data_IF_530980467543
#
_entry.id   IF_530980467543
#
_cell.length_a   1.000
_cell.length_b   1.000
_cell.length_c   1.000
_cell.angle_alpha   90.00
_cell.angle_beta   90.00
_cell.angle_gamma   90.00
#
_symmetry.space_group_name_H-M   'P 1'
#
loop_
_entity.id
_entity.type
_entity.pdbx_description
1 polymer ?
#
# COMPACT_ATOMS: atom_id res chain seq x y z
N UNK A 1 11.30 -53.95 -19.03
CA UNK A 1 9.68 -54.02 -18.38
C UNK A 1 9.09 -54.27 -19.30
N UNK A 2 7.72 -54.89 -19.77
CA UNK A 2 6.96 -54.71 -20.75
C UNK A 2 6.28 -53.26 -20.41
N UNK A 3 6.15 -52.79 -22.07
CA UNK A 3 5.45 -51.40 -22.10
C UNK A 3 3.93 -50.95 -21.40
N UNK A 4 3.56 -50.16 -20.53
CA UNK A 4 2.32 -50.71 -19.98
C UNK A 4 1.14 -49.88 -21.38
N UNK A 5 0.73 -50.34 -21.65
CA UNK A 5 -0.41 -50.15 -22.39
C UNK A 5 -1.27 -49.03 -21.68
N UNK A 6 -2.06 -48.30 -22.30
CA UNK A 6 -3.09 -47.22 -21.70
C UNK A 6 -4.42 -47.81 -21.13
N UNK A 7 -4.99 -49.05 -21.46
CA UNK A 7 -5.82 -49.89 -20.93
C UNK A 7 -5.59 -50.82 -19.70
N UNK A 8 -3.81 -51.07 -19.84
CA UNK A 8 -3.66 -51.82 -18.28
C UNK A 8 -2.84 -50.61 -17.25
N UNK A 9 -2.96 -49.61 -17.42
CA UNK A 9 -2.87 -48.55 -16.85
C UNK A 9 -4.11 -48.01 -16.00
N UNK A 10 -4.67 -48.03 -16.63
CA UNK A 10 -6.47 -47.65 -16.21
C UNK A 10 -7.28 -48.68 -15.32
N UNK A 11 -6.88 -49.85 -15.69
CA UNK A 11 -7.34 -51.57 -15.09
C UNK A 11 -6.43 -51.45 -14.34
N UNK A 12 -4.89 -51.34 -13.67
CA UNK A 12 -4.31 -50.97 -12.48
C UNK A 12 -4.80 -50.14 -11.52
N UNK A 13 -4.96 -48.77 -12.21
CA UNK A 13 -5.43 -47.90 -11.41
C UNK A 13 -7.20 -47.90 -10.54
N UNK A 14 -7.96 -48.50 -11.35
CA UNK A 14 -9.38 -48.90 -11.25
C UNK A 14 -9.12 -50.05 -10.15
N UNK A 15 -7.99 -50.92 -9.78
CA UNK A 15 -7.48 -52.11 -8.77
C UNK A 15 -6.83 -51.35 -7.42
N UNK A 16 -6.98 -49.83 -7.42
CA UNK A 16 -6.39 -49.75 -6.57
C UNK A 16 -4.29 -49.70 -6.47
N UNK A 17 -3.76 -50.01 -7.70
CA UNK A 17 -2.03 -50.31 -7.98
C UNK A 17 -2.10 -49.47 -8.13
N UNK A 18 -0.33 -48.71 -7.54
CA UNK A 18 0.21 -48.19 -7.68
C UNK A 18 1.31 -48.43 -8.98
N UNK A 19 1.28 -47.40 -9.98
CA UNK A 19 2.21 -47.31 -11.04
C UNK A 19 3.64 -46.71 -11.12
N UNK A 20 4.03 -46.50 -9.69
CA UNK A 20 4.98 -45.88 -9.28
C UNK A 20 6.44 -46.16 -10.26
N UNK A 21 7.06 -45.25 -10.82
CA UNK A 21 8.72 -44.90 -11.03
C UNK A 21 8.04 -46.00 -12.79
N UNK A 22 7.35 -46.04 -13.58
CA UNK A 22 7.00 -46.63 -14.51
C UNK A 22 7.37 -45.73 -15.70
N UNK A 23 7.80 -46.05 -16.66
CA UNK A 23 8.18 -45.36 -18.06
C UNK A 23 6.81 -45.27 -18.62
N UNK A 24 6.51 -44.64 -18.75
CA UNK A 24 4.80 -43.57 -19.58
C UNK A 24 4.83 -42.69 -20.46
N UNK A 25 6.30 -42.46 -20.58
CA UNK A 25 6.32 -41.75 -22.05
C UNK A 25 5.55 -41.37 -23.14
N UNK A 26 5.26 -40.63 -23.85
CA UNK A 26 4.20 -40.38 -25.04
C UNK A 26 2.92 -41.47 -24.94
N UNK A 27 2.46 -42.41 -23.98
CA UNK A 27 1.49 -42.55 -23.69
C UNK A 27 0.41 -41.88 -24.10
N UNK A 28 -0.86 -42.62 -24.07
CA UNK A 28 -2.10 -41.80 -24.89
C UNK A 28 -3.29 -42.23 -23.53
N UNK A 29 -3.32 -41.56 -22.89
CA UNK A 29 -4.57 -41.36 -21.69
C UNK A 29 -5.25 -40.32 -21.76
N UNK A 30 -5.39 -39.49 -22.60
CA UNK A 30 -6.69 -38.68 -22.74
C UNK A 30 -7.92 -38.99 -22.91
N UNK A 31 -8.79 -38.33 -21.75
CA UNK A 31 -10.21 -38.93 -20.77
C UNK A 31 -10.42 -39.61 -20.26
N UNK A 32 -9.11 -40.25 -19.52
CA UNK A 32 -8.97 -41.53 -18.61
C UNK A 32 -9.16 -41.10 -17.50
N UNK A 33 -10.49 -42.32 -16.63
CA UNK A 33 -10.58 -41.77 -15.28
C UNK A 33 -9.17 -42.51 -14.48
N UNK A 34 -8.48 -41.25 -13.93
CA UNK A 34 -7.25 -41.83 -13.12
C UNK A 34 -6.98 -40.68 -11.70
N UNK A 35 -8.57 -41.26 -10.71
CA UNK A 35 -8.76 -40.69 -9.83
C UNK A 35 -7.82 -41.08 -8.67
N UNK A 36 -7.26 -40.44 -7.80
CA UNK A 36 -6.36 -40.95 -6.73
C UNK A 36 -5.04 -41.66 -7.31
N UNK A 37 -4.76 -42.29 -8.13
CA UNK A 37 -3.80 -42.74 -8.94
C UNK A 37 -2.81 -42.11 -8.58
N UNK A 38 -1.56 -43.10 -8.08
CA UNK A 38 0.04 -42.76 -7.73
C UNK A 38 0.57 -43.33 -8.79
N UNK A 39 1.58 -41.49 -9.47
CA UNK A 39 2.29 -41.64 -10.74
C UNK A 39 3.75 -41.15 -10.31
N UNK A 40 3.87 -41.61 -9.27
CA UNK A 40 5.28 -41.38 -8.22
C UNK A 40 6.27 -41.79 -8.94
N UNK A 41 7.27 -40.50 -9.48
CA UNK A 41 8.52 -41.02 -10.25
C UNK A 41 8.23 -41.37 -11.62
N UNK A 42 7.09 -41.23 -11.98
CA UNK A 42 6.55 -42.03 -13.41
C UNK A 42 7.51 -40.82 -14.24
N UNK A 43 8.11 -41.42 -15.15
CA UNK A 43 8.83 -41.03 -16.56
C UNK A 43 7.17 -40.69 -17.81
N UNK A 44 6.70 -39.86 -17.46
CA UNK A 44 5.61 -39.35 -18.82
C UNK A 44 5.93 -38.11 -19.47
N UNK A 45 6.91 -38.09 -20.30
CA UNK A 45 7.22 -37.46 -21.13
C UNK A 45 6.52 -37.06 -22.39
N UNK A 46 5.87 -35.83 -23.03
CA UNK A 46 5.17 -35.61 -24.23
C UNK A 46 3.77 -36.91 -23.90
N UNK A 47 3.31 -37.30 -22.67
CA UNK A 47 2.29 -38.43 -22.16
C UNK A 47 1.13 -37.46 -22.63
N UNK A 48 -0.38 -37.70 -23.37
CA UNK A 48 -1.32 -36.89 -23.77
C UNK A 48 -2.19 -37.42 -22.60
N UNK A 49 -2.66 -36.76 -21.46
CA UNK A 49 -3.65 -36.42 -20.32
C UNK A 49 -4.57 -35.74 -20.87
N UNK A 50 -4.82 -35.32 -21.80
CA UNK A 50 -6.00 -34.26 -22.33
C UNK A 50 -7.27 -34.58 -21.49
N UNK A 51 -8.28 -33.87 -20.93
CA UNK A 51 -9.39 -34.16 -20.33
C UNK A 51 -9.41 -35.44 -19.03
N UNK A 52 -7.86 -35.83 -18.93
CA UNK A 52 -8.17 -36.52 -18.25
C UNK A 52 -8.26 -36.44 -16.51
N UNK A 53 -9.31 -37.21 -15.81
CA UNK A 53 -9.63 -37.15 -14.50
C UNK A 53 -8.11 -37.72 -13.78
N UNK A 54 -8.00 -36.76 -12.91
CA UNK A 54 -6.32 -36.58 -12.29
C UNK A 54 -7.00 -36.50 -10.64
N UNK A 55 -7.93 -36.57 -10.24
CA UNK A 55 -8.72 -35.33 -8.53
C UNK A 55 -7.46 -36.32 -8.28
N UNK A 56 -6.90 -35.48 -6.97
CA UNK A 56 -6.30 -36.25 -5.91
C UNK A 56 -5.33 -37.65 -6.30
N UNK A 57 -4.66 -36.93 -7.87
CA UNK A 57 -3.36 -37.87 -8.10
C UNK A 57 -1.91 -37.65 -7.64
N UNK A 58 -1.43 -38.80 -7.54
CA UNK A 58 -0.05 -38.51 -6.50
C UNK A 58 0.75 -38.52 -7.63
N UNK A 59 1.27 -37.39 -8.03
CA UNK A 59 1.92 -36.72 -9.94
C UNK A 59 3.67 -36.51 -8.56
N UNK A 60 4.03 -36.84 -7.71
CA UNK A 60 5.05 -36.17 -6.78
C UNK A 60 6.07 -36.57 -7.53
N UNK A 61 7.32 -36.13 -7.71
CA UNK A 61 8.27 -35.51 -8.72
C UNK A 61 8.10 -36.72 -10.41
N UNK A 62 6.94 -36.36 -10.31
CA UNK A 62 7.29 -37.50 -11.96
C UNK A 62 7.00 -36.35 -13.04
N UNK A 63 7.85 -36.63 -14.19
CA UNK A 63 8.56 -35.97 -15.41
C UNK A 63 7.03 -36.06 -16.31
N UNK A 64 6.72 -34.58 -16.61
CA UNK A 64 5.44 -34.39 -17.53
C UNK A 64 6.11 -33.46 -18.35
N UNK A 65 7.48 -33.33 -18.41
CA UNK A 65 7.83 -32.59 -19.57
C UNK A 65 7.32 -32.64 -20.65
N UNK A 66 6.98 -31.28 -21.38
CA UNK A 66 5.96 -31.39 -23.12
C UNK A 66 4.88 -32.40 -22.87
N UNK A 67 4.30 -32.61 -21.84
CA UNK A 67 2.85 -33.57 -21.72
C UNK A 67 1.47 -32.69 -22.17
N UNK A 68 0.72 -33.23 -23.10
CA UNK A 68 -0.32 -32.74 -23.04
C UNK A 68 -1.48 -33.01 -21.79
N UNK A 69 -1.42 -31.73 -21.05
CA UNK A 69 -3.06 -31.35 -19.88
C UNK A 69 -4.13 -30.82 -19.98
N UNK A 70 -4.11 -30.27 -21.05
CA UNK A 70 -5.28 -29.49 -21.62
C UNK A 70 -6.56 -30.16 -21.20
N UNK A 71 -7.58 -29.19 -20.56
CA UNK A 71 -8.41 -29.48 -19.79
C UNK A 71 -8.41 -30.89 -18.68
N UNK A 72 -7.60 -31.34 -18.39
CA UNK A 72 -7.47 -31.73 -17.12
C UNK A 72 -7.86 -31.76 -16.04
N UNK A 73 -8.47 -32.51 -15.02
CA UNK A 73 -9.18 -32.03 -13.32
C UNK A 73 -7.99 -32.55 -12.92
N UNK A 74 -7.38 -31.72 -12.47
CA UNK A 74 -5.93 -32.51 -11.39
C UNK A 74 -6.21 -31.74 -10.17
N UNK A 75 -7.75 -31.19 -9.41
CA UNK A 75 -7.78 -30.55 -8.60
C UNK A 75 -7.47 -31.65 -7.29
N UNK A 76 -6.74 -30.80 -6.14
CA UNK A 76 -6.40 -31.44 -5.10
C UNK A 76 -5.21 -32.72 -5.35
N UNK A 77 -4.46 -32.71 -6.77
CA UNK A 77 -3.52 -33.69 -6.66
C UNK A 77 -2.15 -32.96 -6.39
N UNK A 78 -1.07 -34.04 -6.18
CA UNK A 78 0.25 -33.77 -5.56
C UNK A 78 1.08 -33.63 -6.97
N UNK A 79 1.97 -32.42 -7.26
CA UNK A 79 2.77 -32.41 -7.95
C UNK A 79 4.03 -32.32 -7.52
N UNK A 80 3.64 -32.37 -6.20
CA UNK A 80 5.27 -31.47 -5.48
C UNK A 80 6.69 -31.77 -6.53
N UNK A 81 7.30 -31.00 -6.99
CA UNK A 81 8.57 -31.27 -7.18
C UNK A 81 8.75 -32.00 -8.63
N UNK A 82 7.13 -32.22 -9.31
CA UNK A 82 6.99 -32.85 -10.54
C UNK A 82 8.08 -31.73 -11.61
N UNK A 83 7.98 -32.02 -12.97
CA UNK A 83 8.89 -31.15 -14.00
C UNK A 83 7.56 -31.71 -14.91
N UNK A 84 7.14 -30.11 -15.23
CA UNK A 84 6.32 -29.91 -16.08
C UNK A 84 6.87 -28.45 -17.46
N UNK A 85 8.06 -28.83 -17.48
CA UNK A 85 8.27 -27.58 -18.51
C UNK A 85 8.02 -27.99 -19.98
N UNK A 86 7.80 -26.72 -20.67
CA UNK A 86 6.72 -26.92 -21.81
C UNK A 86 5.77 -27.54 -21.57
N UNK A 87 4.83 -27.97 -20.89
CA UNK A 87 3.93 -28.90 -20.13
C UNK A 87 2.70 -27.83 -21.14
N UNK A 88 1.87 -27.98 -21.61
CA UNK A 88 -0.11 -27.91 -22.17
C UNK A 88 -0.63 -28.16 -21.00
N UNK A 89 -0.98 -26.93 -20.17
CA UNK A 89 -1.73 -26.78 -19.19
C UNK A 89 -3.25 -26.37 -19.27
N UNK A 90 -3.35 -25.60 -20.53
CA UNK A 90 -4.72 -25.05 -20.34
C UNK A 90 -5.59 -25.51 -20.58
N UNK A 91 -6.58 -24.32 -19.60
CA UNK A 91 -7.74 -24.80 -19.11
C UNK A 91 -8.10 -25.59 -17.93
N UNK A 92 -6.55 -26.48 -17.78
CA UNK A 92 -6.44 -27.24 -16.78
C UNK A 92 -7.14 -26.73 -15.08
N UNK A 93 -7.95 -27.63 -14.81
CA UNK A 93 -8.42 -27.31 -13.10
C UNK A 93 -7.78 -27.91 -11.98
N UNK A 94 -6.68 -26.84 -11.30
CA UNK A 94 -6.05 -27.27 -10.35
C UNK A 94 -6.03 -26.66 -8.98
N UNK A 95 -7.41 -26.36 -9.03
CA UNK A 95 -7.71 -25.90 -7.70
C UNK A 95 -7.26 -26.94 -6.46
N UNK A 96 -6.76 -26.28 -5.76
CA UNK A 96 -6.12 -26.85 -4.34
C UNK A 96 -4.68 -27.68 -4.23
N UNK A 97 -4.30 -27.95 -5.75
CA UNK A 97 -3.09 -29.17 -6.13
C UNK A 97 -2.01 -28.21 -5.46
N UNK A 98 -1.21 -29.00 -4.95
CA UNK A 98 0.45 -29.31 -4.37
C UNK A 98 1.48 -28.82 -5.46
N UNK A 99 1.87 -27.73 -6.23
CA UNK A 99 2.69 -27.37 -7.23
C UNK A 99 4.19 -27.25 -6.67
N UNK A 100 4.12 -27.34 -5.06
CA UNK A 100 5.25 -26.54 -4.90
C UNK A 100 6.85 -27.54 -5.21
N UNK A 101 8.00 -26.47 -5.80
CA UNK A 101 8.68 -27.14 -6.37
C UNK A 101 8.87 -27.33 -7.32
N UNK A 102 7.74 -27.48 -8.40
CA UNK A 102 7.57 -28.17 -9.41
C UNK A 102 8.50 -26.92 -10.15
N UNK A 103 8.93 -27.68 -11.75
CA UNK A 103 9.55 -26.85 -12.34
C UNK A 103 8.51 -26.88 -13.78
N UNK A 104 8.03 -25.31 -13.94
CA UNK A 104 6.93 -24.91 -14.81
C UNK A 104 7.28 -23.91 -16.20
N UNK A 105 8.62 -24.11 -16.10
CA UNK A 105 9.27 -23.38 -16.66
C UNK A 105 8.93 -23.42 -18.70
N UNK A 106 8.41 -22.24 -19.21
CA UNK A 106 8.21 -22.43 -20.17
C UNK A 106 6.23 -23.01 -20.49
N UNK A 107 5.62 -22.98 -19.21
CA UNK A 107 4.76 -24.14 -19.47
C UNK A 107 3.35 -23.26 -19.90
N UNK A 108 2.39 -23.76 -20.62
CA UNK A 108 0.99 -23.34 -21.12
C UNK A 108 0.24 -23.53 -19.85
N UNK A 109 -0.33 -22.21 -19.08
CA UNK A 109 -1.20 -22.49 -18.04
C UNK A 109 -2.60 -21.43 -18.46
N UNK A 110 -2.96 -21.10 -19.76
CA UNK A 110 -3.78 -20.40 -20.06
C UNK A 110 -4.86 -20.63 -19.99
N UNK A 111 -5.79 -19.59 -19.42
CA UNK A 111 -6.85 -19.72 -18.60
C UNK A 111 -7.15 -21.23 -17.33
N UNK A 112 -6.22 -21.16 -16.91
CA UNK A 112 -5.95 -22.49 -16.33
C UNK A 112 -6.69 -22.34 -14.68
N UNK A 113 -7.12 -22.81 -13.67
CA UNK A 113 -8.00 -22.51 -12.75
C UNK A 113 -6.85 -23.10 -11.25
N UNK A 114 -6.15 -22.17 -10.41
CA UNK A 114 -5.10 -22.40 -9.51
C UNK A 114 -5.66 -21.63 -8.90
N UNK A 115 -6.60 -21.29 -8.37
CA UNK A 115 -7.23 -21.32 -6.79
C UNK A 115 -6.92 -21.98 -5.95
N UNK A 116 -6.37 -21.31 -4.88
CA UNK A 116 -5.59 -21.89 -3.76
C UNK A 116 -4.83 -23.20 -3.87
N UNK A 117 -4.35 -23.35 -5.08
CA UNK A 117 -3.23 -24.08 -5.66
C UNK A 117 -1.56 -23.98 -4.14
N UNK A 118 -1.09 -24.75 -4.25
CA UNK A 118 0.52 -24.26 -3.89
C UNK A 118 1.51 -24.39 -4.58
N UNK A 119 2.32 -23.13 -4.94
CA UNK A 119 3.42 -23.05 -5.64
C UNK A 119 4.52 -22.36 -4.94
N UNK A 120 4.52 -22.85 -4.21
CA UNK A 120 5.50 -22.61 -2.61
C UNK A 120 7.03 -23.00 -3.67
N UNK A 121 8.22 -21.78 -3.90
CA UNK A 121 9.51 -22.19 -4.61
C UNK A 121 9.10 -23.00 -6.10
N UNK A 122 7.89 -22.46 -6.92
CA UNK A 122 7.63 -23.35 -8.46
C UNK A 122 8.65 -22.60 -8.96
N UNK A 123 9.26 -23.05 -10.18
CA UNK A 123 9.97 -22.25 -11.31
C UNK A 123 8.82 -22.05 -12.59
N UNK A 124 8.41 -20.94 -12.29
CA UNK A 124 7.45 -20.54 -13.61
C UNK A 124 7.79 -19.69 -14.72
N UNK A 125 9.22 -19.81 -14.89
CA UNK A 125 9.79 -18.35 -15.55
C UNK A 125 9.32 -18.58 -17.08
N UNK A 126 9.07 -17.70 -17.69
CA UNK A 126 8.44 -17.50 -19.18
C UNK A 126 7.44 -18.53 -19.30
N UNK A 127 6.58 -18.55 -18.30
CA UNK A 127 5.62 -19.45 -18.50
C UNK A 127 3.98 -18.27 -18.61
N UNK A 128 3.28 -18.82 -19.54
CA UNK A 128 1.90 -18.20 -19.94
C UNK A 128 0.75 -18.77 -18.88
N UNK A 129 0.61 -17.52 -18.20
CA UNK A 129 -0.80 -17.77 -16.98
C UNK A 129 -1.71 -16.63 -17.59
N UNK A 130 -2.03 -16.11 -19.02
CA UNK A 130 -3.09 -15.42 -19.42
C UNK A 130 -3.99 -16.05 -18.97
N UNK A 131 -5.07 -15.22 -18.53
CA UNK A 131 -6.41 -15.26 -17.87
C UNK A 131 -6.69 -16.18 -16.67
N UNK A 132 -5.57 -16.77 -16.01
CA UNK A 132 -5.82 -17.57 -15.37
C UNK A 132 -6.21 -17.39 -13.81
N UNK A 133 -6.87 -17.88 -13.21
CA UNK A 133 -7.43 -17.77 -11.98
C UNK A 133 -6.43 -18.79 -10.92
N UNK A 134 -5.70 -17.46 -10.36
CA UNK A 134 -4.33 -17.71 -9.11
C UNK A 134 -5.20 -17.12 -7.55
N UNK A 135 -6.16 -16.90 -7.73
CA UNK A 135 -6.99 -16.57 -6.36
C UNK A 135 -6.69 -17.21 -5.09
N UNK A 136 -5.99 -16.12 -4.31
CA UNK A 136 -5.82 -17.10 -3.06
C UNK A 136 -3.93 -18.00 -3.00
N UNK A 137 -3.81 -18.67 -4.18
CA UNK A 137 -2.90 -19.29 -4.15
C UNK A 137 -1.04 -19.12 -3.57
N UNK A 138 -0.74 -19.92 -3.44
CA UNK A 138 0.66 -19.66 -2.54
C UNK A 138 1.78 -19.97 -3.49
N UNK A 139 1.93 -18.52 -4.00
CA UNK A 139 3.56 -18.59 -4.51
C UNK A 139 4.42 -17.97 -4.08
N UNK A 140 4.95 -18.12 -3.00
CA UNK A 140 6.04 -17.68 -2.28
C UNK A 140 7.35 -18.06 -2.18
N UNK A 141 7.90 -17.34 -2.55
CA UNK A 141 9.62 -17.53 -3.36
C UNK A 141 9.73 -18.21 -4.82
N UNK A 142 8.56 -18.32 -5.93
CA UNK A 142 8.06 -18.66 -6.84
C UNK A 142 8.97 -17.54 -7.54
N UNK A 143 9.44 -18.03 -8.65
CA UNK A 143 10.00 -17.43 -9.74
C UNK A 143 9.07 -17.18 -11.15
N UNK A 144 8.55 -16.29 -11.31
CA UNK A 144 7.35 -15.50 -12.36
C UNK A 144 8.30 -14.97 -13.52
N UNK A 145 9.50 -15.07 -13.59
CA UNK A 145 10.11 -14.05 -14.28
C UNK A 145 9.76 -14.01 -15.77
N UNK A 146 9.55 -13.36 -16.75
CA UNK A 146 9.52 -13.24 -18.03
C UNK A 146 8.43 -13.84 -18.41
N UNK A 147 6.94 -13.82 -17.46
CA UNK A 147 5.64 -14.63 -17.71
C UNK A 147 4.54 -13.63 -18.10
N UNK A 148 4.09 -14.52 -19.20
CA UNK A 148 2.61 -13.65 -19.28
C UNK A 148 1.81 -13.85 -18.85
N UNK A 149 1.53 -12.73 -17.80
CA UNK A 149 0.04 -12.92 -16.76
C UNK A 149 -1.06 -11.91 -16.92
N UNK A 150 -1.13 -11.54 -18.55
CA UNK A 150 -1.88 -10.78 -18.75
C UNK A 150 -3.70 -10.70 -18.56
N UNK A 151 -4.29 -10.21 -17.28
CA UNK A 151 -5.27 -10.09 -17.32
C UNK A 151 -5.71 -11.35 -16.46
N UNK A 152 -4.32 -12.19 -15.78
CA UNK A 152 -4.64 -13.11 -14.72
C UNK A 152 -5.32 -12.77 -13.25
N UNK A 153 -5.65 -13.55 -12.54
CA UNK A 153 -6.23 -13.13 -11.50
C UNK A 153 -6.00 -13.30 -9.65
N UNK A 154 -4.80 -12.94 -9.45
CA UNK A 154 -4.30 -13.35 -8.00
C UNK A 154 -4.77 -12.54 -7.11
N UNK A 155 -5.96 -12.46 -6.66
CA UNK A 155 -6.35 -11.59 -5.70
C UNK A 155 -6.57 -12.05 -4.32
N UNK A 156 -6.05 -11.99 -3.55
CA UNK A 156 -5.85 -12.29 -2.54
C UNK A 156 -4.34 -13.67 -1.90
N UNK A 157 -3.70 -13.17 -3.01
CA UNK A 157 -2.82 -14.50 -3.49
C UNK A 157 -1.05 -13.82 -2.71
N UNK A 158 -0.84 -15.36 -2.04
CA UNK A 158 0.44 -15.00 -1.34
C UNK A 158 1.68 -14.80 -2.47
N UNK A 159 2.70 -14.13 -2.65
CA UNK A 159 3.66 -13.69 -3.05
C UNK A 159 4.61 -12.87 -2.87
N UNK A 160 5.27 -13.23 -1.54
CA UNK A 160 6.19 -12.80 -0.32
C UNK A 160 7.61 -13.43 -1.37
N UNK A 161 8.19 -12.56 -0.95
CA UNK A 161 9.50 -12.74 -2.01
C UNK A 161 9.54 -14.15 -3.26
N UNK A 162 8.62 -13.48 -4.29
CA UNK A 162 8.23 -13.98 -5.99
C UNK A 162 9.46 -13.04 -6.53
N UNK A 163 10.02 -13.83 -7.73
CA UNK A 163 10.36 -12.88 -8.70
C UNK A 163 8.93 -13.02 -10.03
N UNK A 164 8.80 -11.64 -10.25
CA UNK A 164 8.24 -11.21 -11.34
C UNK A 164 8.59 -10.17 -12.26
N UNK A 165 10.29 -10.18 -12.28
CA UNK A 165 10.89 -9.30 -13.21
C UNK A 165 10.92 -9.56 -14.61
N UNK A 166 10.73 -7.99 -15.20
CA UNK A 166 10.20 -8.00 -16.90
C UNK A 166 9.42 -8.85 -17.28
N UNK A 167 8.04 -9.33 -16.25
CA UNK A 167 6.87 -10.33 -16.72
C UNK A 167 5.71 -9.12 -17.20
N UNK A 168 4.68 -9.29 -18.31
CA UNK A 168 3.74 -8.74 -18.32
C UNK A 168 2.48 -9.26 -17.74
N UNK A 169 1.61 -8.08 -16.67
CA UNK A 169 0.87 -7.77 -15.96
C UNK A 169 -0.10 -6.88 -16.54
N UNK A 170 -0.61 -6.90 -17.69
CA UNK A 170 -1.07 -6.06 -18.19
C UNK A 170 -2.69 -6.24 -17.47
N UNK A 171 -3.46 -5.28 -16.83
CA UNK A 171 -4.44 -5.58 -16.74
C UNK A 171 -5.21 -7.07 -15.92
N UNK A 172 -3.94 -7.14 -14.84
CA UNK A 172 -3.89 -8.58 -14.13
C UNK A 172 -4.62 -7.81 -12.97
N UNK A 173 -5.24 -8.68 -12.14
CA UNK A 173 -5.70 -8.36 -10.55
C UNK A 173 -5.20 -9.12 -9.60
N UNK A 174 -4.16 -8.06 -8.87
CA UNK A 174 -3.35 -8.42 -7.56
C UNK A 174 -4.59 -7.92 -5.74
N UNK A 175 -5.40 -7.69 -6.34
CA UNK A 175 -6.61 -7.26 -5.68
C UNK A 175 -6.10 -7.70 -3.67
N UNK A 176 -5.70 -7.19 -2.73
CA UNK A 176 -5.40 -7.69 -1.55
C UNK A 176 -4.39 -8.48 -1.42
N UNK A 177 -3.45 -8.61 -2.50
CA UNK A 177 -2.73 -9.96 -2.92
C UNK A 177 -1.33 -9.48 -2.16
N UNK A 178 -0.21 -10.51 -1.16
CA UNK A 178 0.99 -10.14 -0.37
C UNK A 178 1.87 -10.09 -0.80
N UNK A 179 2.39 -8.88 -1.80
CA UNK A 179 3.92 -9.16 -2.31
C UNK A 179 4.91 -8.63 -1.93
N UNK A 180 5.15 -9.04 -0.42
CA UNK A 180 6.17 -8.05 0.42
C UNK A 180 7.90 -8.60 -0.07
N UNK A 181 8.60 -7.33 -0.48
CA UNK A 181 9.79 -7.95 -0.68
C UNK A 181 10.22 -8.75 -2.15
N UNK A 182 8.72 -9.04 -2.78
CA UNK A 182 9.09 -9.42 -4.38
C UNK A 182 9.62 -8.40 -5.33
N UNK A 183 10.43 -9.02 -6.03
CA UNK A 183 10.87 -8.48 -7.23
C UNK A 183 9.57 -8.37 -8.30
N UNK A 184 9.79 -6.82 -8.94
CA UNK A 184 8.74 -6.70 -9.99
C UNK A 184 9.84 -5.46 -10.88
N UNK A 185 10.90 -5.72 -11.00
CA UNK A 185 11.46 -4.77 -11.86
C UNK A 185 11.16 -4.78 -13.33
N UNK A 186 11.05 -3.87 -13.96
CA UNK A 186 11.22 -3.37 -15.08
C UNK A 186 9.56 -4.43 -15.78
N UNK A 187 8.26 -4.55 -15.11
CA UNK A 187 7.19 -5.63 -14.98
C UNK A 187 6.30 -4.14 -15.90
N UNK A 188 5.63 -4.71 -16.82
CA UNK A 188 4.53 -4.41 -17.84
C UNK A 188 3.24 -4.00 -17.35
N UNK A 189 3.37 -3.50 -16.54
CA UNK A 189 1.65 -3.75 -15.54
C UNK A 189 0.57 -2.51 -15.49
N UNK A 190 0.27 -2.00 -17.27
CA UNK A 190 -0.73 -0.86 -17.21
C UNK A 190 -1.87 -1.44 -16.93
N UNK A 191 -2.28 -0.84 -16.20
CA UNK A 191 -4.28 -1.20 -15.72
C UNK A 191 -4.36 -1.84 -14.49
N UNK A 192 -3.19 -2.36 -13.87
CA UNK A 192 -2.87 -3.32 -12.92
C UNK A 192 -3.70 -3.37 -11.74
N UNK A 193 -4.39 -3.81 -11.31
CA UNK A 193 -5.36 -3.67 -10.25
C UNK A 193 -4.43 -3.96 -8.57
N UNK A 194 -3.74 -3.70 -8.02
CA UNK A 194 -3.19 -3.48 -6.66
C UNK A 194 -4.04 -2.95 -5.71
N UNK A 195 -4.94 -3.00 -5.72
CA UNK A 195 -5.98 -2.52 -4.21
C UNK A 195 -5.71 -3.01 -2.98
N UNK A 196 -5.11 -2.32 -2.03
CA UNK A 196 -4.92 -3.06 -0.96
C UNK A 196 -3.75 -4.03 -0.63
N UNK A 197 -3.01 -4.39 -1.89
CA UNK A 197 -1.76 -5.31 -1.61
C UNK A 197 -0.97 -4.62 -0.93
N UNK A 198 -0.38 -5.51 -0.35
CA UNK A 198 1.17 -5.08 0.13
C UNK A 198 1.98 -5.60 -0.35
N UNK A 199 2.69 -4.32 -0.66
CA UNK A 199 3.62 -4.16 -1.48
C UNK A 199 5.23 -3.48 -0.90
N UNK A 200 5.32 -4.13 0.55
CA UNK A 200 6.17 -3.68 1.51
C UNK A 200 7.72 -3.95 1.14
N UNK A 201 8.37 -3.13 0.63
CA UNK A 201 9.60 -2.86 0.36
C UNK A 201 9.78 -3.81 -0.80
N UNK A 202 8.76 -4.00 -2.25
CA UNK A 202 8.67 -4.54 -3.47
C UNK A 202 10.24 -3.81 -4.11
N UNK A 203 10.65 -4.30 -5.06
CA UNK A 203 11.39 -3.85 -6.21
C UNK A 203 10.55 -3.48 -7.67
N UNK A 204 9.88 -1.84 -7.48
CA UNK A 204 9.18 -1.74 -8.99
C UNK A 204 9.96 -0.78 -10.16
N UNK A 205 11.36 -0.97 -9.54
CA UNK A 205 12.56 -0.61 -10.64
C UNK A 205 11.90 -0.21 -12.00
N UNK A 206 11.86 0.82 -12.52
CA UNK A 206 11.48 0.20 -14.24
C UNK A 206 10.08 0.00 -14.76
N UNK A 207 8.91 -0.24 -13.35
CA UNK A 207 8.06 -1.05 -13.65
C UNK A 207 6.88 0.19 -14.53
N UNK A 208 6.29 -0.26 -15.58
CA UNK A 208 5.33 0.66 -16.00
C UNK A 208 4.09 0.09 -15.44
N UNK A 209 3.31 1.28 -14.61
CA UNK A 209 2.47 0.58 -14.13
C UNK A 209 1.65 2.09 -14.18
N UNK A 210 0.95 2.70 -15.85
CA UNK A 210 0.40 3.52 -16.06
C UNK A 210 -1.21 3.07 -15.77
N UNK A 211 -1.80 3.95 -15.36
CA UNK A 211 -3.14 3.63 -15.09
C UNK A 211 -3.41 2.69 -14.13
N UNK A 212 -2.33 2.31 -13.33
CA UNK A 212 -2.61 1.29 -12.28
C UNK A 212 -3.08 1.50 -11.21
N UNK A 213 -4.37 0.72 -10.72
CA UNK A 213 -5.15 0.81 -9.60
C UNK A 213 -4.52 0.70 -8.17
N UNK A 214 -3.82 1.31 -7.08
CA UNK A 214 -3.23 1.45 -5.98
C UNK A 214 -4.01 1.95 -4.77
N UNK A 215 -5.04 2.06 -5.02
CA UNK A 215 -5.87 2.52 -4.12
C UNK A 215 -5.50 1.37 -2.46
N UNK A 216 -5.07 2.00 -1.52
CA UNK A 216 -5.24 1.97 -0.13
C UNK A 216 -3.70 0.63 -0.05
N UNK A 217 -3.06 0.57 -1.34
CA UNK A 217 -1.74 -0.34 -1.48
C UNK A 217 -0.60 0.18 -0.43
N UNK A 218 -0.01 -0.58 0.27
CA UNK A 218 0.94 -0.09 1.21
C UNK A 218 2.59 -0.72 0.63
N UNK A 219 2.66 0.48 0.34
CA UNK A 219 4.13 0.95 -0.35
C UNK A 219 5.62 1.07 0.21
N UNK A 220 5.20 0.93 1.47
CA UNK A 220 6.38 1.39 2.48
C UNK A 220 7.84 0.80 2.35
N UNK A 221 8.54 1.43 1.79
CA UNK A 221 9.85 0.87 2.00
C UNK A 221 10.02 0.24 0.08
N UNK A 222 9.14 0.79 -0.59
CA UNK A 222 9.01 0.44 -1.55
C UNK A 222 10.19 1.04 -2.64
N UNK A 223 10.86 0.32 -3.73
CA UNK A 223 11.55 0.98 -4.61
C UNK A 223 11.11 1.05 -5.84
N UNK A 224 10.64 2.38 -6.29
CA UNK A 224 9.82 2.85 -7.30
C UNK A 224 10.84 3.89 -8.70
N UNK A 225 12.06 3.60 -8.56
CA UNK A 225 13.43 4.14 -9.42
C UNK A 225 13.00 4.21 -10.71
N UNK A 226 12.90 5.00 -11.57
CA UNK A 226 12.45 5.04 -12.93
C UNK A 226 10.95 4.29 -13.14
N UNK A 227 10.54 4.36 -12.07
CA UNK A 227 8.94 3.77 -12.23
C UNK A 227 7.91 4.56 -13.26
N UNK A 228 7.12 4.35 -13.81
CA UNK A 228 5.78 4.65 -14.53
C UNK A 228 4.86 4.82 -13.78
N UNK A 229 3.84 5.80 -13.52
CA UNK A 229 2.66 6.21 -12.83
C UNK A 229 1.79 7.11 -13.55
N UNK A 230 2.23 7.07 -14.73
CA UNK A 230 1.77 8.06 -15.30
C UNK A 230 -0.03 7.74 -15.42
N UNK A 231 -1.08 8.91 -14.54
CA UNK A 231 -2.35 7.71 -14.65
C UNK A 231 -3.04 7.10 -13.11
N UNK A 232 -2.02 6.31 -12.93
CA UNK A 232 -2.63 5.40 -11.65
C UNK A 232 -3.30 6.30 -10.80
N UNK A 233 -3.89 5.49 -9.90
CA UNK A 233 -4.47 6.02 -8.54
C UNK A 233 -4.13 5.62 -7.46
N UNK A 234 -3.48 6.46 -6.70
CA UNK A 234 -2.85 6.38 -5.22
C UNK A 234 -3.47 6.69 -3.77
N UNK A 235 -4.95 7.12 -4.24
CA UNK A 235 -5.38 7.41 -2.68
C UNK A 235 -5.80 6.13 -1.68
N UNK A 236 -5.42 6.83 -0.83
CA UNK A 236 -4.79 5.65 0.18
C UNK A 236 -3.64 5.42 0.88
N UNK A 237 -3.27 5.47 -0.76
CA UNK A 237 -1.57 4.77 -0.83
C UNK A 237 -0.55 5.02 0.62
N UNK A 238 0.11 3.58 1.36
CA UNK A 238 0.81 4.01 2.67
C UNK A 238 2.24 4.04 1.52
N UNK A 239 2.94 4.96 1.89
CA UNK A 239 4.44 5.86 1.29
C UNK A 239 5.33 6.03 2.07
N UNK A 240 5.47 5.41 3.28
CA UNK A 240 6.73 6.09 4.26
C UNK A 240 7.83 5.09 3.91
N UNK A 241 9.07 5.87 3.80
CA UNK A 241 10.54 5.30 3.25
C UNK A 241 10.39 4.70 1.28
N UNK A 242 9.50 4.99 0.89
CA UNK A 242 9.33 5.01 -0.64
C UNK A 242 10.97 5.87 -1.35
N UNK A 243 11.29 4.83 -1.85
CA UNK A 243 12.56 5.09 -2.85
C UNK A 243 11.91 5.15 -4.12
N UNK A 244 12.09 6.87 -5.15
CA UNK A 244 11.50 7.21 -5.95
C UNK A 244 12.03 8.19 -7.06
N UNK A 245 13.19 7.79 -7.40
CA UNK A 245 14.15 8.54 -8.41
C UNK A 245 13.92 8.64 -9.44
N UNK A 246 13.46 9.38 -10.24
CA UNK A 246 13.20 9.43 -11.73
C UNK A 246 12.02 8.86 -12.16
N UNK A 247 10.94 8.67 -10.83
CA UNK A 247 9.57 8.35 -10.61
C UNK A 247 8.76 9.21 -11.57
N UNK A 248 8.23 8.68 -12.73
CA UNK A 248 6.91 9.76 -13.70
C UNK A 248 5.87 9.66 -13.18
N UNK A 249 4.92 10.92 -12.46
CA UNK A 249 4.10 10.60 -11.85
C UNK A 249 2.95 11.64 -12.23
N UNK A 250 3.01 11.88 -13.87
CA UNK A 250 1.96 12.84 -14.44
C UNK A 250 0.41 12.22 -14.33
N UNK A 251 -0.32 13.29 -14.28
CA UNK A 251 -1.97 12.74 -14.18
C UNK A 251 -1.99 11.84 -13.02
N UNK A 252 -0.96 11.67 -12.14
CA UNK A 252 -1.74 10.64 -10.72
C UNK A 252 -2.79 10.55 -10.17
N UNK A 253 -4.12 10.57 -9.82
CA UNK A 253 -5.12 9.72 -8.83
C UNK A 253 -4.66 9.83 -7.52
N UNK A 254 -4.68 11.13 -6.49
CA UNK A 254 -4.56 10.55 -5.13
C UNK A 254 -5.35 12.05 -4.30
N UNK A 255 -6.67 11.42 -3.76
CA UNK A 255 -7.18 12.70 -2.62
C UNK A 255 -5.78 12.79 -1.62
N UNK A 256 -5.50 11.69 -1.14
CA UNK A 256 -4.24 11.68 0.06
C UNK A 256 -3.54 10.40 -0.04
N UNK A 257 -2.40 10.50 0.83
CA UNK A 257 -1.81 9.30 0.79
C UNK A 257 -1.28 9.23 2.09
N UNK A 258 -0.57 8.54 3.31
CA UNK A 258 -0.07 7.99 3.99
C UNK A 258 1.38 7.64 4.43
N UNK A 259 1.77 9.54 4.59
CA UNK A 259 3.25 8.73 4.98
C UNK A 259 3.36 8.71 6.50
N UNK A 260 2.66 7.47 6.95
CA UNK A 260 3.28 7.72 8.69
C UNK A 260 3.87 6.40 8.63
N UNK A 261 5.08 6.31 9.72
CA UNK A 261 5.81 4.83 9.41
C UNK A 261 5.08 3.37 9.51
N UNK A 262 4.22 3.93 11.02
CA UNK A 262 3.06 2.61 11.07
C UNK A 262 1.73 2.49 10.32
N UNK A 263 1.69 3.13 9.22
CA UNK A 263 0.34 3.07 8.36
C UNK A 263 -0.81 3.48 9.50
N UNK A 264 -0.66 4.06 10.19
CA UNK A 264 -1.98 3.83 10.87
C UNK A 264 -2.19 4.94 10.56
N UNK A 265 -2.54 6.55 9.61
CA UNK A 265 -2.81 7.50 8.96
C UNK A 265 -2.34 8.70 9.90
N UNK A 266 -1.68 8.59 10.49
CA UNK A 266 -0.91 9.72 11.72
C UNK A 266 -0.51 10.40 10.64
N UNK A 267 0.24 10.68 9.83
CA UNK A 267 0.96 11.40 8.96
C UNK A 267 0.20 11.38 7.46
N UNK A 268 -0.82 12.29 7.03
CA UNK A 268 -1.84 12.65 5.82
C UNK A 268 -0.94 13.58 4.89
N UNK A 269 -1.12 13.21 3.63
CA UNK A 269 -0.19 14.01 2.52
C UNK A 269 -1.36 14.61 1.94
N UNK A 270 -1.68 15.62 1.84
CA UNK A 270 -2.57 16.19 0.65
C UNK A 270 -2.07 16.44 -0.62
N UNK A 271 -3.62 16.50 -1.50
CA UNK A 271 -3.19 16.18 -3.18
C UNK A 271 -1.93 17.40 -3.72
N UNK A 272 -1.67 18.50 -2.82
CA UNK A 272 -1.23 19.42 -3.11
C UNK A 272 0.46 18.81 -2.66
N UNK A 273 0.55 18.26 -1.96
CA UNK A 273 1.88 18.03 -1.47
C UNK A 273 2.51 16.64 -1.78
N UNK A 274 1.84 15.82 -2.36
CA UNK A 274 1.92 14.73 -3.19
C UNK A 274 2.83 14.24 -3.96
N UNK A 275 3.28 15.15 -5.23
CA UNK A 275 4.54 15.03 -5.78
C UNK A 275 5.94 15.08 -5.14
N UNK A 276 5.87 16.23 -4.04
CA UNK A 276 7.26 16.32 -3.32
C UNK A 276 7.31 15.15 -2.46
N UNK A 277 6.19 14.37 -1.86
CA UNK A 277 6.76 13.16 -1.57
C UNK A 277 7.00 12.31 -2.14
N UNK A 278 6.39 11.92 -3.44
CA UNK A 278 6.23 10.86 -4.17
C UNK A 278 7.89 11.24 -4.83
N UNK A 279 8.42 12.04 -5.36
CA UNK A 279 9.66 12.39 -5.71
C UNK A 279 11.00 12.85 -5.12
N UNK A 280 10.09 13.10 -3.85
CA UNK A 280 11.42 13.44 -2.62
C UNK A 280 12.19 14.71 -3.82
N UNK A 281 11.07 15.71 -4.16
CA UNK A 281 11.78 17.50 -4.68
C UNK A 281 11.24 18.13 -3.80
N UNK A 282 11.94 19.07 -3.13
CA UNK A 282 11.29 20.03 -2.31
C UNK A 282 10.07 20.41 -2.76
N UNK A 283 8.98 20.78 -2.02
CA UNK A 283 7.34 21.35 -2.23
C UNK A 283 7.75 22.30 -3.62
N UNK A 284 7.26 21.98 -4.72
CA UNK A 284 7.79 23.11 -5.27
C UNK A 284 6.33 24.34 -5.19
N UNK A 285 7.23 25.71 -4.65
CA UNK A 285 7.04 26.44 -4.48
C UNK A 285 5.77 26.96 -5.21
N UNK A 286 4.41 26.80 -4.86
CA UNK A 286 3.11 27.58 -6.09
C UNK A 286 3.59 28.69 -6.48
N UNK A 287 3.19 27.89 -8.30
CA UNK A 287 3.75 29.06 -9.46
C UNK A 287 2.71 30.48 -8.63
N UNK A 288 3.33 31.48 -8.80
CA UNK A 288 3.35 32.62 -7.87
C UNK A 288 2.24 33.58 -8.24
N UNK A 289 1.36 32.48 -7.53
CA UNK A 289 0.29 33.31 -7.38
C UNK A 289 0.24 34.37 -6.52
N UNK A 290 0.58 35.57 -6.68
CA UNK A 290 0.81 36.70 -6.00
C UNK A 290 -0.86 37.25 -5.13
N UNK A 291 -1.79 36.23 -5.59
CA UNK A 291 -3.33 36.48 -4.88
C UNK A 291 -3.31 35.62 -3.67
N UNK A 292 -2.27 34.65 -3.35
CA UNK A 292 -2.64 33.96 -2.29
C UNK A 292 -1.67 33.68 -1.25
N UNK A 293 -1.30 35.00 -0.18
CA UNK A 293 -1.05 35.11 0.89
C UNK A 293 -1.42 34.26 1.83
N UNK A 294 -2.82 33.39 1.28
CA UNK A 294 -3.50 32.38 2.26
C UNK A 294 -2.96 30.85 2.52
N UNK A 295 -2.61 30.71 3.48
CA UNK A 295 -2.43 29.49 3.77
C UNK A 295 -3.98 28.05 4.61
N UNK A 296 -3.97 27.15 4.04
CA UNK A 296 -5.52 26.51 4.69
C UNK A 296 -4.84 24.87 5.08
N UNK A 297 -4.98 24.46 6.34
CA UNK A 297 -4.93 23.28 6.97
C UNK A 297 -5.99 22.91 6.67
N UNK A 298 -6.88 21.99 6.20
CA UNK A 298 -7.94 20.98 5.71
C UNK A 298 -8.47 20.21 6.76
N UNK A 299 -9.24 20.10 7.17
CA UNK A 299 -10.04 18.66 8.11
C UNK A 299 -9.32 17.47 7.65
N UNK A 300 -8.58 16.57 8.75
CA UNK A 300 -7.77 15.53 8.42
C UNK A 300 -6.70 15.37 8.42
N UNK A 301 -5.44 16.77 8.24
CA UNK A 301 -4.30 16.57 8.75
C UNK A 301 -4.13 16.98 10.05
N UNK A 302 -2.58 16.39 10.55
CA UNK A 302 -2.21 16.21 11.51
C UNK A 302 -0.89 16.80 11.81
N UNK A 303 -0.53 17.81 12.36
CA UNK A 303 0.65 18.12 12.87
C UNK A 303 0.90 17.92 13.94
N UNK A 304 2.59 17.00 13.77
CA UNK A 304 2.94 17.00 15.25
C UNK A 304 4.77 17.48 15.50
N UNK A 305 4.89 18.27 15.99
CA UNK A 305 6.25 18.84 16.72
C UNK A 305 6.83 19.70 15.41
N UNK A 306 6.33 20.25 14.61
CA UNK A 306 6.50 21.15 13.50
C UNK A 306 6.54 22.27 13.72
N UNK A 307 7.85 23.11 13.03
CA UNK A 307 7.92 24.45 13.04
C UNK A 307 7.56 25.10 11.80
N UNK A 308 6.34 26.29 12.16
CA UNK A 308 5.65 26.75 10.93
C UNK A 308 6.21 28.12 11.08
N UNK A 309 6.85 28.91 9.90
CA UNK A 309 6.76 30.51 10.04
C UNK A 309 5.64 31.36 8.69
N UNK A 310 5.28 32.33 9.13
CA UNK A 310 4.00 32.80 7.94
C UNK A 310 4.77 34.20 7.83
N UNK A 311 4.89 34.31 7.13
CA UNK A 311 5.86 35.89 6.34
C UNK A 311 3.90 36.80 6.24
N UNK A 312 4.88 38.36 6.66
CA UNK A 312 3.92 39.27 6.90
C UNK A 312 2.73 39.38 5.76
N UNK A 313 1.80 39.75 6.66
CA UNK A 313 0.75 40.05 5.57
C UNK A 313 -0.54 38.60 4.94
N UNK A 314 0.16 37.18 5.75
CA UNK A 314 -0.30 36.32 5.21
C UNK A 314 -1.94 35.41 6.11
N UNK A 315 -2.66 35.21 5.25
CA UNK A 315 -3.92 34.44 6.06
C UNK A 315 -3.54 33.21 6.26
N UNK A 316 -3.79 32.34 7.53
CA UNK A 316 -4.08 31.10 7.72
C UNK A 316 -5.09 30.36 8.24
N UNK A 317 -5.70 29.92 7.78
CA UNK A 317 -6.75 28.38 8.10
C UNK A 317 -6.41 27.72 8.99
N UNK A 318 -6.63 27.35 9.84
CA UNK A 318 -6.13 26.06 10.26
C UNK A 318 -8.04 25.48 10.78
N UNK A 319 -8.15 24.12 10.31
CA UNK A 319 -9.26 22.87 10.54
C UNK A 319 -8.78 21.89 10.77
N UNK A 320 -7.72 21.57 11.47
CA UNK A 320 -7.23 20.41 11.86
C UNK A 320 -6.28 19.98 12.66
N UNK A 321 -5.15 19.23 13.32
CA UNK A 321 -4.94 18.64 14.66
C UNK A 321 -3.29 18.89 14.65
N UNK A 322 -3.21 20.26 14.95
CA UNK A 322 -2.01 20.09 15.68
C UNK A 322 -1.27 20.41 17.03
N UNK A 323 -0.22 19.17 17.12
CA UNK A 323 0.30 18.84 18.20
C UNK A 323 1.43 19.17 18.48
N UNK A 324 2.04 19.97 19.83
CA UNK A 324 3.28 20.17 19.90
C UNK A 324 4.39 21.05 19.07
N UNK A 325 3.42 21.92 17.99
CA UNK A 325 4.23 23.03 17.23
C UNK A 325 4.27 24.01 17.49
N UNK A 326 5.42 24.89 17.12
CA UNK A 326 5.73 25.94 17.30
C UNK A 326 5.59 26.69 15.86
N UNK A 327 4.76 27.89 15.75
CA UNK A 327 4.01 29.09 15.02
C UNK A 327 4.33 30.25 15.30
N UNK A 328 5.08 30.56 14.26
CA UNK A 328 5.70 32.24 14.17
C UNK A 328 4.80 32.92 12.92
N UNK A 329 4.15 34.05 13.37
CA UNK A 329 3.56 34.93 12.61
C UNK A 329 4.51 35.92 12.20
N UNK A 330 4.13 36.47 10.78
CA UNK A 330 4.90 37.86 10.04
C UNK A 330 3.76 39.09 10.89
N UNK A 331 4.35 40.18 11.06
CA UNK A 331 3.37 41.42 10.98
C UNK A 331 2.19 41.36 9.93
N UNK A 332 1.25 41.68 10.47
CA UNK A 332 -0.14 41.69 10.18
C UNK A 332 -0.85 39.99 9.29
N UNK A 333 0.05 39.13 10.07
CA UNK A 333 -0.62 37.91 9.52
C UNK A 333 -2.01 37.58 10.59
N UNK A 334 -3.24 37.26 9.81
CA UNK A 334 -4.21 36.55 10.26
C UNK A 334 -4.16 35.27 10.24
N UNK A 335 -4.22 34.83 11.86
CA UNK A 335 -4.46 32.97 12.05
C UNK A 335 -6.09 33.04 12.15
N UNK A 336 -6.40 32.03 11.86
CA UNK A 336 -7.71 31.93 12.28
C UNK A 336 -7.70 30.14 13.02
N UNK A 337 -8.11 30.03 13.37
CA UNK A 337 -8.23 28.48 14.34
C UNK A 337 -9.81 28.24 14.32
N UNK A 338 -10.37 27.49 12.56
CA UNK A 338 -11.39 27.22 12.53
C UNK A 338 -12.04 26.38 13.69
N UNK A 339 -13.10 25.99 13.27
CA UNK A 339 -14.44 25.25 14.04
C UNK A 339 -13.74 23.83 14.74
N UNK A 340 -13.26 23.18 13.37
CA UNK A 340 -12.35 21.86 13.31
C UNK A 340 -10.97 21.55 14.22
N UNK A 341 -10.66 22.93 13.50
CA UNK A 341 -9.16 23.06 14.52
C UNK A 341 -9.06 22.90 15.99
N UNK A 342 -7.82 21.95 15.82
CA UNK A 342 -7.54 21.76 17.35
C UNK A 342 -6.01 21.74 17.74
N UNK A 343 -5.62 22.67 18.47
CA UNK A 343 -4.21 22.86 18.82
C UNK A 343 -4.03 22.47 19.73
N UNK A 344 -3.23 21.74 20.61
CA UNK A 344 -2.71 21.02 21.80
C UNK A 344 -0.94 21.31 21.86
N UNK A 345 -0.65 21.87 22.80
CA UNK A 345 0.54 22.21 23.25
C UNK A 345 1.54 22.91 22.48
N UNK A 346 0.71 23.59 21.58
CA UNK A 346 1.45 24.57 20.31
C UNK A 346 1.92 25.82 21.05
N UNK A 347 2.97 26.55 20.10
CA UNK A 347 3.64 27.86 20.78
C UNK A 347 3.09 28.50 19.38
N UNK A 348 2.73 29.76 20.12
CA UNK A 348 2.10 30.73 18.76
C UNK A 348 2.85 32.31 19.05
N UNK A 349 3.66 32.39 17.92
CA UNK A 349 4.55 33.77 18.50
C UNK A 349 4.22 34.66 17.17
N UNK A 350 4.68 35.75 18.02
CA UNK A 350 4.87 37.22 16.47
C UNK A 350 3.76 37.97 16.54
N UNK A 351 3.56 39.16 15.47
CA UNK A 351 2.75 40.16 15.21
C UNK A 351 1.63 40.42 14.73
N UNK A 352 0.84 38.80 14.84
CA UNK A 352 -0.29 38.51 14.06
C UNK A 352 -1.40 38.90 14.71
N UNK A 353 -2.79 38.68 13.51
CA UNK A 353 -4.07 38.80 14.96
C UNK A 353 -4.39 37.42 14.51
N UNK A 354 -5.16 36.85 15.92
CA UNK A 354 -5.41 35.21 15.65
C UNK A 354 -6.80 35.24 16.03
N UNK A 355 -7.79 34.38 15.45
CA UNK A 355 -9.02 34.30 15.84
C UNK A 355 -9.28 32.63 16.05
N UNK A 356 -9.94 32.45 17.18
CA UNK A 356 -10.09 30.98 17.37
C UNK A 356 -11.70 30.80 17.80
N UNK A 357 -11.62 30.10 16.77
CA UNK A 357 -13.40 29.11 16.64
C UNK A 357 -13.43 27.54 16.79
N UNK A 358 -11.95 27.38 16.56
CA UNK A 358 -12.02 26.07 17.35
C UNK A 358 -11.64 25.40 18.26
N UNK A 359 -10.54 24.49 18.94
CA UNK A 359 -9.88 24.85 20.34
C UNK A 359 -8.37 24.68 20.48
N UNK A 360 -7.81 25.57 21.63
CA UNK A 360 -6.62 25.81 21.76
C UNK A 360 -6.29 25.14 23.41
N UNK A 361 -5.41 23.75 23.30
CA UNK A 361 -5.01 23.51 24.59
C UNK A 361 -4.27 23.31 25.24
N UNK A 362 -3.54 23.38 26.45
CA UNK A 362 -2.46 22.71 26.76
C UNK A 362 -2.51 21.34 27.06
N UNK A 363 -1.74 20.56 27.05
CA UNK A 363 -1.13 18.90 26.86
C UNK A 363 -1.32 18.93 27.97
N UNK A 364 -2.18 17.59 28.14
CA UNK A 364 -2.68 17.24 29.62
C UNK A 364 -1.03 16.67 30.25
N UNK A 365 -0.43 16.34 29.98
CA UNK A 365 1.27 15.98 30.38
C UNK A 365 2.33 17.26 30.51
N UNK A 366 1.81 18.18 30.93
CA UNK A 366 2.81 19.30 30.44
C UNK A 366 3.73 20.18 31.89
N UNK A 367 3.05 19.56 32.88
CA UNK A 367 3.38 19.35 34.54
C UNK A 367 4.81 18.78 34.25
N UNK A 368 5.67 18.16 33.81
CA UNK A 368 6.77 17.50 33.68
C UNK A 368 7.53 18.21 33.14
N UNK A 369 7.34 19.02 32.13
CA UNK A 369 8.85 18.94 31.19
C UNK A 369 8.56 20.56 30.55
N UNK A 370 7.79 21.96 31.19
CA UNK A 370 7.69 22.85 31.08
C UNK A 370 7.16 23.37 29.99
N UNK A 371 6.51 22.40 28.75
CA UNK A 371 6.07 22.59 27.47
C UNK A 371 4.29 23.31 27.31
N UNK A 372 3.77 24.17 27.77
CA UNK A 372 2.38 24.67 27.96
C UNK A 372 2.48 25.15 26.24
N UNK A 373 0.72 24.87 26.29
CA UNK A 373 0.67 26.10 25.00
C UNK A 373 0.83 27.59 25.18
N UNK A 374 1.11 27.96 24.63
CA UNK A 374 1.31 29.76 24.49
C UNK A 374 0.94 30.71 23.50
N UNK A 375 0.61 31.55 23.67
CA UNK A 375 0.41 32.85 22.66
C UNK A 375 1.00 33.79 23.21
N UNK A 376 2.42 34.40 22.14
CA UNK A 376 2.87 35.67 23.01
C UNK A 376 3.10 36.42 21.50
N UNK A 377 3.10 37.60 21.59
CA UNK A 377 3.14 38.42 20.52
C UNK A 377 2.13 38.96 19.41
N UNK A 378 0.75 38.85 19.73
CA UNK A 378 -0.35 38.64 19.36
C UNK A 378 -0.78 40.24 19.20
N UNK A 379 -1.24 40.66 17.99
CA UNK A 379 -1.89 42.31 18.28
C UNK A 379 -3.15 42.20 18.64
N UNK A 380 -3.89 41.36 18.01
CA UNK A 380 -5.19 40.91 18.49
C UNK A 380 -5.88 39.36 18.79
N UNK A 381 -6.25 39.35 19.68
CA UNK A 381 -7.14 37.91 19.98
C UNK A 381 -8.15 37.84 19.91
N UNK A 382 -9.18 37.20 19.13
CA UNK A 382 -10.43 37.05 19.42
C UNK A 382 -10.63 35.51 19.82
N UNK A 383 -11.75 35.29 20.42
CA UNK A 383 -12.47 34.01 20.78
C UNK A 383 -13.69 33.89 20.77
N UNK A 384 -14.27 32.93 19.89
CA UNK A 384 -15.61 33.36 19.42
C UNK A 384 -16.70 32.38 20.43
N UNK A 385 -17.59 32.66 20.37
CA UNK A 385 -18.68 31.71 21.20
C UNK A 385 -18.50 30.61 21.31
N UNK A 386 -18.43 29.71 19.87
CA UNK A 386 -17.44 28.58 19.30
C UNK A 386 -16.49 27.62 20.16
N UNK A 387 -15.76 29.20 20.06
CA UNK A 387 -13.78 28.79 20.71
C UNK A 387 -13.57 28.37 22.04
N UNK A 388 -12.56 27.51 22.27
CA UNK A 388 -12.21 27.16 23.76
C UNK A 388 -10.43 27.57 23.77
N UNK A 389 -10.09 28.11 24.85
CA UNK A 389 -8.40 28.63 25.13
C UNK A 389 -8.10 28.40 26.59
N UNK A 390 -6.96 27.39 26.50
CA UNK A 390 -6.74 26.64 27.66
C UNK A 390 -5.57 27.03 27.88
N UNK A 391 -4.91 27.49 28.02
CA UNK A 391 -3.07 28.01 28.15
C UNK A 391 -2.56 29.20 28.71
N UNK A 392 -1.42 29.64 29.11
CA UNK A 392 -0.69 30.95 28.85
C UNK A 392 -0.95 31.83 27.63
N UNK A 393 -1.28 33.27 27.65
CA UNK A 393 -1.15 34.00 26.54
C UNK A 393 -0.37 35.28 27.48
N UNK A 394 0.84 35.37 26.78
CA UNK A 394 1.64 36.91 27.11
C UNK A 394 1.43 37.90 26.34
N UNK A 395 0.75 39.08 27.34
CA UNK A 395 0.17 40.10 26.37
C UNK A 395 1.55 40.93 26.26
N UNK A 396 1.50 41.43 25.21
CA UNK A 396 2.88 42.33 24.61
C UNK A 396 1.98 43.80 24.86
N UNK A 397 3.73 44.63 25.48
CA UNK A 397 2.89 45.80 25.66
C UNK A 397 2.37 46.86 24.62
N UNK A 398 2.19 46.80 23.39
CA UNK A 398 1.23 47.03 21.89
C UNK A 398 0.01 46.03 21.62
N UNK A 399 -0.59 45.05 22.61
CA UNK A 399 -1.77 44.70 22.47
C UNK A 399 -3.02 45.66 22.36
N UNK A 400 -3.28 45.43 21.37
CA UNK A 400 -4.85 46.83 20.75
C UNK A 400 -6.17 45.77 21.30
N UNK A 401 -6.15 44.67 20.86
CA UNK A 401 -8.13 44.33 21.37
C UNK A 401 -7.56 43.25 21.81
N UNK A 402 -8.71 42.61 22.89
CA UNK A 402 -8.81 41.20 23.42
C UNK A 402 -9.99 41.13 23.28
N UNK A 403 -10.95 40.11 22.61
CA UNK A 403 -12.13 40.19 22.04
C UNK A 403 -12.62 38.88 22.84
N UNK A 404 -14.05 38.84 23.78
CA UNK A 404 -14.60 37.08 23.93
C UNK A 404 -15.80 37.46 23.46
N UNK A 405 -16.08 36.83 23.11
CA UNK A 405 -17.90 36.48 23.06
C UNK A 405 -18.71 35.51 24.05
N UNK A 406 -19.61 35.65 24.35
CA UNK A 406 -20.00 34.96 25.09
C UNK A 406 -20.52 33.43 24.70
N UNK A 407 -20.71 32.51 25.54
CA UNK A 407 -20.73 31.36 25.16
C UNK A 407 -18.99 30.70 25.06
N UNK A 408 -18.05 31.61 24.75
CA UNK A 408 -16.51 31.23 24.76
C UNK A 408 -16.01 30.30 26.17
N UNK A 409 -15.03 28.88 26.02
CA UNK A 409 -14.46 28.29 26.77
C UNK A 409 -13.20 28.97 27.35
N UNK A 410 -12.97 29.89 28.20
CA UNK A 410 -11.52 30.03 28.32
C UNK A 410 -10.53 29.89 30.41
N UNK A 411 -9.39 29.27 29.81
CA UNK A 411 -9.18 28.38 31.40
C UNK A 411 -7.77 29.38 31.05
N UNK A 412 -7.21 30.56 31.30
CA UNK A 412 -6.08 31.15 30.92
C UNK A 412 -5.08 31.97 32.08
N UNK A 413 -3.93 31.63 32.00
CA UNK A 413 -2.86 32.71 32.79
C UNK A 413 -2.74 34.01 31.72
N UNK A 414 -2.96 35.06 32.15
CA UNK A 414 -2.43 36.11 31.08
C UNK A 414 -1.16 36.87 32.23
N UNK A 415 0.06 36.93 31.46
CA UNK A 415 1.22 37.62 31.99
C UNK A 415 1.22 38.57 31.20
N UNK A 416 2.03 39.65 31.51
CA UNK A 416 1.77 41.29 31.04
C UNK A 416 3.96 41.41 30.99
N UNK A 417 4.15 41.17 29.82
CA UNK A 417 5.88 41.54 29.72
C UNK A 417 5.50 42.94 30.36
N UNK A 418 6.58 43.23 31.94
CA UNK A 418 6.73 43.98 32.40
C UNK A 418 8.27 44.18 32.85
N UNK A 419 8.78 44.88 32.44
CA UNK A 419 10.27 45.48 33.33
C UNK A 419 10.22 45.09 34.23
N UNK A 420 10.95 44.74 35.60
CA UNK A 420 11.16 44.72 36.80
C UNK A 420 10.74 44.29 37.89
N UNK A 421 10.70 43.31 38.70
CA UNK A 421 10.30 42.82 40.18
C UNK A 421 8.95 43.20 40.93
N UNK A 422 7.78 42.75 40.68
CA UNK A 422 6.98 43.07 41.09
C UNK A 422 5.84 41.45 41.29
N UNK A 423 5.83 40.70 41.98
CA UNK A 423 5.18 39.68 42.52
C UNK A 423 3.18 40.33 42.09
N UNK A 424 2.82 39.58 41.07
CA UNK A 424 1.12 39.89 41.68
C UNK A 424 0.54 38.73 40.79
N UNK A 425 0.76 37.60 41.02
CA UNK A 425 -0.55 36.65 40.74
C UNK A 425 -2.15 36.85 41.07
N UNK A 426 -2.56 37.92 40.03
CA UNK A 426 -3.93 37.56 39.37
C UNK A 426 -4.08 36.88 38.76
N UNK A 427 -5.03 35.27 39.50
CA UNK A 427 -5.90 34.42 38.82
C UNK A 427 -7.16 35.06 38.76
N UNK A 428 -7.90 35.55 37.48
CA UNK A 428 -9.47 36.03 37.91
C UNK A 428 -9.75 34.66 36.88
N UNK A 429 -10.52 34.16 37.24
CA UNK A 429 -11.64 33.01 37.38
C UNK A 429 -12.69 33.45 36.24
N UNK A 430 -13.31 33.83 35.53
CA UNK A 430 -14.24 33.90 34.99
C UNK A 430 -14.94 32.86 34.75
N UNK A 431 -16.26 32.36 35.64
CA UNK A 431 -17.13 31.79 35.36
C UNK A 431 -18.14 32.08 34.99
N UNK A 432 -18.66 32.05 33.73
CA UNK A 432 -20.18 32.29 33.22
C UNK A 432 -20.13 31.65 32.42
#
# INVERSE_FOLDING_TARGET
>A
MAELTPEAVVSRVKRGEKIDRADLSGINLANAVLEGASFRRCDMVGANLEGARLRNANLKSANLCEAFLSGADLRDANLDNADLEGANLQRTLLTGANLSRANLEGANLQGANLAGARLTHAQLDLANLGGADCAGAVLTHADLGECYLGGVKMMKSELTNANLSDSNLEDADFTGAVLADAQMRSVKGRGVKLVGAILTKVDLSKANLTGADLTNADLRNATLTDAKLEGANLTGAKVFGLVAKGLQINGIKADWLDNSPNADGSVRVVATQIAAVLTGAAPARPADDRSANRRYFGRGDVLRNASLQFDEGATVEIESLFEACTIALGRGTELVIGSDGVLTGCQITGAGNITINGKFFEKQDAKKNGGGASIAGAHQLVVTSTGALVGAVQQPSELTRFAFEPGCQLRMKISTAGNGSGNGNQTKSAKR
#
